data_IF_168001497817
#
_entry.id   IF_168001497817
#
_cell.length_a   1.000
_cell.length_b   1.000
_cell.length_c   1.000
_cell.angle_alpha   90.00
_cell.angle_beta   90.00
_cell.angle_gamma   90.00
#
_symmetry.space_group_name_H-M   'P 1'
#
loop_
_entity.id
_entity.type
_entity.pdbx_description
1 polymer ?
#
# COMPACT_ATOMS: atom_id res chain seq x y z
N UNK A 1 6.67 -2.40 -3.16
CA UNK A 1 5.08 -1.44 -4.30
C UNK A 1 5.91 -0.54 -3.80
N UNK A 2 5.20 0.56 -5.68
CA UNK A 2 5.54 1.93 -5.72
C UNK A 2 4.28 2.26 -5.93
N UNK A 3 4.24 3.43 -5.42
CA UNK A 3 3.07 4.56 -5.77
C UNK A 3 1.89 4.10 -7.25
N UNK A 4 3.00 4.10 -8.08
CA UNK A 4 2.27 3.42 -9.66
C UNK A 4 1.57 2.40 -9.46
N UNK A 5 2.63 1.54 -8.53
CA UNK A 5 1.99 0.13 -8.77
C UNK A 5 0.64 -0.03 -7.92
N UNK A 6 0.76 0.87 -6.56
CA UNK A 6 -0.27 1.16 -5.68
C UNK A 6 -1.99 1.42 -7.01
N UNK A 7 -1.28 2.73 -7.77
CA UNK A 7 -2.47 2.85 -8.53
C UNK A 7 -3.23 1.83 -9.58
N UNK A 8 -2.24 0.87 -9.63
CA UNK A 8 -2.94 0.16 -10.84
C UNK A 8 -3.68 -1.20 -10.39
N UNK A 9 -3.75 -1.56 -8.80
CA UNK A 9 -4.13 -1.91 -8.42
C UNK A 9 -5.36 -1.66 -7.22
N UNK A 10 -5.45 -0.10 -7.16
CA UNK A 10 -6.59 0.28 -6.75
C UNK A 10 -7.33 0.88 -7.98
N UNK A 11 -7.16 1.36 -8.79
CA UNK A 11 -7.93 1.06 -10.18
C UNK A 11 -8.89 -0.65 -10.28
N UNK A 12 -7.77 -1.81 -10.13
CA UNK A 12 -8.46 -2.83 -10.61
C UNK A 12 -9.53 -3.24 -9.55
N UNK A 13 -9.12 -2.59 -7.98
CA UNK A 13 -10.15 -2.61 -7.23
C UNK A 13 -11.19 -2.32 -6.79
N UNK A 14 -11.37 -0.90 -7.58
CA UNK A 14 -12.30 -0.26 -7.41
C UNK A 14 -13.39 -0.39 -8.67
N UNK A 15 -12.62 -1.13 -9.87
CA UNK A 15 -13.66 -1.77 -10.69
C UNK A 15 -14.55 -2.69 -10.41
N UNK A 16 -13.77 -3.90 -9.50
CA UNK A 16 -14.58 -4.97 -9.07
C UNK A 16 -15.62 -4.79 -7.59
N UNK A 17 -14.89 -3.63 -6.39
CA UNK A 17 -16.00 -3.29 -5.60
C UNK A 17 -16.70 -2.25 -5.84
N UNK A 18 -16.59 -1.34 -6.53
CA UNK A 18 -17.38 -0.38 -7.15
C UNK A 18 -17.54 0.71 -6.29
N UNK A 19 -15.80 0.66 -5.81
CA UNK A 19 -15.80 1.88 -4.80
C UNK A 19 -15.00 3.19 -6.16
N UNK A 20 -14.38 4.15 -5.41
CA UNK A 20 -13.70 5.06 -5.75
C UNK A 20 -12.54 5.46 -5.29
N UNK A 21 -11.65 5.61 -6.16
CA UNK A 21 -9.79 6.27 -5.46
C UNK A 21 -10.55 7.84 -4.96
N UNK A 22 -10.57 8.25 -3.79
CA UNK A 22 -10.87 9.55 -2.92
C UNK A 22 -9.54 10.26 -2.81
N UNK A 23 -8.24 9.34 -2.61
CA UNK A 23 -7.54 10.14 -1.91
C UNK A 23 -6.03 9.96 -2.58
N UNK A 24 -5.49 9.80 -3.47
CA UNK A 24 -4.23 9.98 -4.18
C UNK A 24 -3.30 10.10 -3.35
N UNK A 25 -2.96 11.15 -1.93
CA UNK A 25 -1.89 11.46 -1.28
C UNK A 25 -1.78 10.31 -0.20
N UNK A 26 -3.26 8.80 0.28
CA UNK A 26 -2.76 7.83 1.05
C UNK A 26 -2.15 7.13 0.20
N UNK A 27 -2.38 6.72 -0.95
CA UNK A 27 -1.44 5.74 -2.22
C UNK A 27 -0.16 6.10 -2.27
N UNK A 28 0.47 7.77 -2.57
CA UNK A 28 1.71 8.12 -1.96
C UNK A 28 2.30 8.11 -1.16
N UNK A 29 1.72 7.90 0.15
CA UNK A 29 2.13 8.01 1.81
C UNK A 29 2.17 6.49 1.89
N UNK A 30 1.31 5.74 1.68
CA UNK A 30 1.66 4.17 1.40
C UNK A 30 2.59 3.50 0.78
N UNK A 31 2.86 3.97 -0.19
CA UNK A 31 4.45 3.57 -1.22
C UNK A 31 5.36 4.46 0.09
N UNK A 32 5.47 5.56 0.37
CA UNK A 32 6.47 6.33 1.16
C UNK A 32 7.12 5.50 2.10
N UNK A 33 5.66 5.12 3.21
CA UNK A 33 6.21 4.66 4.36
C UNK A 33 6.90 3.00 4.25
N UNK A 34 6.29 2.27 3.66
CA UNK A 34 7.04 0.90 2.74
C UNK A 34 8.33 1.01 3.00
N UNK A 35 8.72 2.25 1.84
CA UNK A 35 10.30 1.83 1.69
C UNK A 35 11.11 3.38 2.41
N UNK A 36 10.35 3.62 3.79
CA UNK A 36 10.85 5.25 4.68
C UNK A 36 12.46 4.83 4.48
N UNK A 37 13.21 5.83 4.58
CA UNK A 37 14.63 5.92 5.21
C UNK A 37 14.87 7.10 5.76
N UNK A 38 15.82 7.08 6.90
CA UNK A 38 16.08 8.42 7.33
C UNK A 38 17.74 8.20 7.41
N UNK A 39 17.82 9.45 7.16
CA UNK A 39 19.15 9.68 7.02
C UNK A 39 20.01 8.50 5.92
N UNK A 40 19.31 7.81 4.95
CA UNK A 40 19.83 6.77 4.36
C UNK A 40 19.66 5.34 5.21
N UNK A 41 19.28 5.18 6.39
CA UNK A 41 18.73 4.04 6.85
C UNK A 41 17.56 3.86 6.89
N UNK A 42 17.51 2.20 6.39
CA UNK A 42 16.23 1.90 6.40
C UNK A 42 15.45 1.85 7.48
N UNK A 43 14.11 2.08 8.14
CA UNK A 43 13.51 1.97 8.86
C UNK A 43 13.22 0.80 9.28
N UNK A 44 12.81 -0.37 8.30
CA UNK A 44 12.27 -1.24 8.17
C UNK A 44 13.28 -2.25 8.17
N UNK A 45 13.70 -3.44 8.89
CA UNK A 45 14.63 -4.45 8.91
C UNK A 45 14.16 -5.93 7.80
N UNK A 46 12.63 -5.99 7.43
CA UNK A 46 12.34 -6.94 6.84
C UNK A 46 11.11 -6.63 5.83
N UNK A 47 10.43 -7.36 5.08
CA UNK A 47 9.20 -7.17 4.02
C UNK A 47 7.94 -6.99 4.53
N UNK A 48 8.10 -7.63 6.01
CA UNK A 48 6.86 -8.16 6.42
C UNK A 48 6.35 -6.22 7.51
N UNK A 49 7.36 -6.09 7.57
CA UNK A 49 7.65 -4.88 8.45
C UNK A 49 7.19 -3.39 7.50
N UNK A 50 7.29 -3.46 6.37
CA UNK A 50 7.10 -2.57 4.80
C UNK A 50 5.67 -3.18 4.70
N UNK A 51 5.66 -4.12 4.59
CA UNK A 51 3.79 -4.70 4.21
C UNK A 51 2.90 -4.46 5.31
N UNK A 52 3.18 -4.20 6.91
CA UNK A 52 2.51 -3.79 8.21
C UNK A 52 2.54 -2.64 7.90
N UNK A 53 3.34 -1.57 7.37
CA UNK A 53 3.33 0.28 7.15
C UNK A 53 2.57 0.30 6.29
N UNK A 54 2.74 -0.13 4.88
CA UNK A 54 1.74 0.07 3.68
C UNK A 54 -0.13 -0.14 4.35
N UNK A 55 0.36 -1.21 4.93
CA UNK A 55 -1.12 -1.72 5.51
C UNK A 55 -1.98 -0.64 6.50
N UNK A 56 -1.21 -0.46 7.22
CA UNK A 56 -1.88 1.01 8.38
C UNK A 56 -1.97 1.55 8.20
N UNK A 57 -1.08 2.48 6.78
CA UNK A 57 -1.36 3.67 6.33
C UNK A 57 -2.78 3.95 5.10
N UNK A 58 -2.98 2.82 4.83
CA UNK A 58 -4.06 2.08 3.60
C UNK A 58 -5.43 2.58 4.32
N UNK A 59 -5.49 1.95 6.12
CA UNK A 59 -6.33 1.82 6.57
C UNK A 59 -6.67 3.21 7.68
N UNK A 60 -5.55 3.84 7.93
CA UNK A 60 -5.73 5.01 8.51
C UNK A 60 -6.55 6.39 7.60
N UNK A 61 -5.80 6.20 6.56
CA UNK A 61 -5.74 7.43 5.83
C UNK A 61 -6.88 7.65 4.47
N UNK A 62 -6.97 6.07 4.59
CA UNK A 62 -7.84 5.51 3.63
C UNK A 62 -7.40 6.53 2.51
N UNK A 63 -7.46 5.21 1.22
CA UNK A 63 -7.76 5.83 -0.36
C UNK A 63 -8.48 5.95 -1.19
N UNK A 64 -9.65 4.84 -0.84
CA UNK A 64 -10.80 4.68 -1.32
C UNK A 64 -12.29 5.02 -0.29
N UNK A 65 -13.33 5.00 -1.47
CA UNK A 65 -14.40 5.37 -0.94
C UNK A 65 -14.93 4.25 0.30
N UNK A 66 -14.44 3.20 0.18
CA UNK A 66 -15.21 2.32 1.07
C UNK A 66 -13.91 1.21 0.74
N UNK A 67 -13.85 -0.07 1.93
CA UNK A 67 -13.43 -1.70 1.63
C UNK A 67 -11.75 -1.26 1.75
N UNK A 68 -11.33 -0.07 2.65
CA UNK A 68 -10.06 -0.06 2.46
C UNK A 68 -9.38 -0.91 3.04
N UNK A 69 -9.81 -1.65 4.96
CA UNK A 69 -9.36 -2.70 4.74
C UNK A 69 -9.18 -4.20 3.81
N UNK A 70 -9.67 -4.16 3.37
CA UNK A 70 -9.77 -5.06 2.07
C UNK A 70 -9.17 -4.92 1.24
N UNK A 71 -8.47 -3.47 0.56
CA UNK A 71 -7.82 -3.38 -0.13
C UNK A 71 -6.47 -3.24 0.31
N UNK A 72 -6.17 -2.64 1.70
CA UNK A 72 -4.93 -2.84 2.25
C UNK A 72 -4.45 -4.11 2.72
N UNK A 73 -5.60 -5.01 2.98
CA UNK A 73 -4.82 -6.49 2.87
C UNK A 73 -4.57 -7.21 1.63
N UNK A 74 -5.00 -6.55 0.27
CA UNK A 74 -4.41 -6.97 -1.24
C UNK A 74 -3.40 -6.60 -1.41
N UNK A 75 -2.85 -4.88 -1.28
CA UNK A 75 -2.19 -4.55 -1.22
C UNK A 75 -0.58 -5.43 -0.35
N UNK A 76 -0.95 -5.30 1.04
CA UNK A 76 0.10 -5.87 2.11
C UNK A 76 0.81 -7.68 1.26
N UNK A 77 -0.52 -8.02 0.81
CA UNK A 77 0.13 -9.91 0.27
C UNK A 77 1.15 -9.23 -0.94
N UNK A 78 0.53 -8.68 -1.86
CA UNK A 78 1.09 -8.56 -3.32
C UNK A 78 2.59 -7.81 -3.03
N UNK A 79 2.90 -7.30 -1.76
CA UNK A 79 4.08 -6.50 -1.62
C UNK A 79 4.86 -7.51 -1.04
N UNK A 80 4.35 -8.35 -0.56
CA UNK A 80 5.13 -9.72 0.40
C UNK A 80 5.76 -10.74 -0.87
N UNK A 81 4.21 -10.96 -1.79
CA UNK A 81 4.91 -11.93 -2.51
C UNK A 81 5.80 -11.66 -3.63
N UNK A 82 6.12 -10.31 -4.03
CA UNK A 82 6.63 -9.32 -4.76
C UNK A 82 8.79 -9.68 -3.63
N UNK A 83 8.75 -9.75 -2.78
CA UNK A 83 9.72 -9.80 -1.96
C UNK A 83 10.29 -10.89 -1.80
N UNK A 84 9.33 -11.99 -1.71
CA UNK A 84 9.49 -13.82 -1.67
C UNK A 84 9.98 -13.89 -2.57
N UNK A 85 9.95 -13.25 -4.32
CA UNK A 85 10.47 -14.30 -5.48
C UNK A 85 11.72 -13.32 -5.77
N UNK A 86 12.22 -12.61 -5.21
CA UNK A 86 13.44 -12.01 -5.38
C UNK A 86 14.88 -12.70 -5.12
#
# INVERSE_FOLDING_TARGET
MRAEQLLIVAQRFCEVHRVRISNYSALVAAAAAAHALIDGIRIHDNPRQEAASLYEILTKVEALSGHNKEFATICAKIHLAVADGG
#
